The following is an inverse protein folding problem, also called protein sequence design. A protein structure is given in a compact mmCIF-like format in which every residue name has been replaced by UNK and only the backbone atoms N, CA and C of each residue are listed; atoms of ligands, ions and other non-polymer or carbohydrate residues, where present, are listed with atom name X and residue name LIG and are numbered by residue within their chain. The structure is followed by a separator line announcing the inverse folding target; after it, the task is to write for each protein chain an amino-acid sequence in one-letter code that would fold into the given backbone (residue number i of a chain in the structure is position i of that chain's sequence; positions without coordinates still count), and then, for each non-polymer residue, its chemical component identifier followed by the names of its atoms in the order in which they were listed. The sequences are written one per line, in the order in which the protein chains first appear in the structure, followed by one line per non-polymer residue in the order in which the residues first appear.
data_IF_091857861095
#
_entry.id   IF_091857861095
#
_cell.length_a   1.000
_cell.length_b   1.000
_cell.length_c   1.000
_cell.angle_alpha   90.00
_cell.angle_beta   90.00
_cell.angle_gamma   90.00
#
_symmetry.space_group_name_H-M   'P 1'
#
loop_
_entity.id
_entity.type
_entity.pdbx_description
1 polymer ?
#
# COMPACT_ATOMS: atom_id res chain seq x y z
N UNK A 1 20.99 -17.62 14.24
CA UNK A 1 21.57 -16.59 15.18
C UNK A 1 20.74 -16.79 15.94
N UNK A 2 20.99 -16.97 17.99
CA UNK A 2 20.29 -17.06 18.74
C UNK A 2 19.61 -15.59 18.83
N UNK A 3 18.42 -15.83 19.29
CA UNK A 3 17.64 -14.57 20.03
C UNK A 3 18.63 -14.05 21.09
N UNK A 4 18.48 -12.42 21.14
CA UNK A 4 19.57 -11.93 21.94
C UNK A 4 18.36 -11.67 23.43
N UNK A 5 19.32 -11.70 24.63
CA UNK A 5 19.12 -11.34 25.46
C UNK A 5 18.52 -10.36 25.62
N UNK A 6 16.82 -10.60 26.70
CA UNK A 6 16.32 -9.45 27.28
C UNK A 6 17.25 -8.17 27.63
N UNK A 7 16.70 -7.14 27.36
CA UNK A 7 17.37 -6.06 27.70
C UNK A 7 17.09 -5.68 29.51
N UNK A 8 16.47 -5.93 30.11
CA UNK A 8 15.97 -6.02 31.49
C UNK A 8 17.87 -7.26 32.34
N UNK A 9 17.76 -8.34 31.69
CA UNK A 9 18.63 -9.29 31.97
C UNK A 9 20.18 -8.30 31.19
N UNK A 10 20.46 -7.65 30.43
CA UNK A 10 21.35 -6.95 29.90
C UNK A 10 21.41 -5.70 30.87
N UNK A 11 20.85 -5.19 31.96
CA UNK A 11 21.02 -4.35 32.07
C UNK A 11 21.31 -4.54 33.36
N UNK A 12 20.71 -5.63 33.95
CA UNK A 12 21.25 -6.29 35.22
C UNK A 12 22.82 -6.61 35.10
N UNK A 13 23.60 -7.58 33.87
CA UNK A 13 25.08 -7.69 33.82
C UNK A 13 25.74 -6.17 34.03
N UNK A 14 25.29 -4.99 33.51
CA UNK A 14 25.97 -3.80 34.06
C UNK A 14 25.85 -2.85 35.35
N UNK A 15 24.57 -3.63 35.73
CA UNK A 15 24.73 -2.70 37.38
C UNK A 15 25.39 -4.11 38.12
N UNK A 16 25.50 -5.38 37.97
CA UNK A 16 26.59 -6.18 38.73
C UNK A 16 27.84 -5.42 38.48
N UNK A 17 28.31 -5.26 37.53
CA UNK A 17 29.52 -5.10 37.22
C UNK A 17 29.89 -3.50 37.69
N UNK A 18 28.83 -2.29 37.73
CA UNK A 18 29.46 -0.93 37.98
C UNK A 18 29.11 -0.90 39.69
N UNK A 19 27.94 -1.17 39.72
CA UNK A 19 27.32 -0.73 41.23
C UNK A 19 27.87 -2.45 42.12
N UNK A 20 27.84 -3.48 41.68
CA UNK A 20 28.53 -4.61 43.00
C UNK A 20 29.99 -5.08 42.68
N UNK A 21 30.65 -3.88 41.36
CA UNK A 21 32.09 -4.37 41.35
C UNK A 21 32.38 -6.29 41.09
N UNK A 22 31.18 -6.82 40.53
CA UNK A 22 31.41 -7.96 40.61
C UNK A 22 32.52 -8.02 39.27
N UNK A 23 33.23 -9.26 39.28
CA UNK A 23 34.35 -9.55 38.10
C UNK A 23 33.41 -10.45 37.04
N UNK A 24 33.70 -10.49 35.62
CA UNK A 24 33.04 -11.26 34.44
C UNK A 24 32.41 -12.52 35.03
N UNK A 25 33.62 -13.35 35.82
CA UNK A 25 33.60 -14.94 35.68
C UNK A 25 32.59 -14.76 37.02
N UNK A 26 32.36 -14.00 37.83
CA UNK A 26 30.92 -13.98 39.18
C UNK A 26 30.08 -13.25 38.58
N UNK A 27 29.70 -12.54 37.57
CA UNK A 27 28.66 -12.43 36.91
C UNK A 27 27.94 -13.22 35.96
N UNK A 28 29.03 -13.82 35.13
CA UNK A 28 28.59 -14.98 34.31
C UNK A 28 28.30 -16.20 35.09
N UNK A 29 28.56 -16.57 35.93
CA UNK A 29 27.88 -17.35 37.26
C UNK A 29 26.80 -17.26 37.81
N UNK A 30 26.55 -16.33 38.11
CA UNK A 30 24.99 -15.37 39.41
C UNK A 30 24.68 -15.93 37.71
N UNK A 31 24.00 -15.48 36.90
CA UNK A 31 23.25 -15.16 35.86
C UNK A 31 23.16 -16.28 35.20
N UNK A 32 23.86 -17.25 34.82
CA UNK A 32 23.93 -18.58 34.13
C UNK A 32 24.46 -18.43 32.63
N UNK A 33 25.28 -17.39 32.46
CA UNK A 33 25.46 -16.79 30.82
C UNK A 33 27.14 -17.22 30.44
N UNK A 34 27.28 -17.13 29.22
CA UNK A 34 28.58 -17.10 29.04
C UNK A 34 29.41 -16.10 29.27
N UNK A 35 30.37 -16.08 29.75
CA UNK A 35 31.57 -15.11 29.78
C UNK A 35 31.76 -14.00 28.90
N UNK A 36 31.69 -14.57 28.00
CA UNK A 36 31.57 -14.09 26.33
C UNK A 36 31.03 -12.97 26.41
N UNK A 37 29.61 -13.73 26.57
CA UNK A 37 28.23 -12.57 26.30
C UNK A 37 28.62 -11.46 27.71
N UNK A 38 28.54 -11.29 29.00
CA UNK A 38 28.65 -10.82 29.59
C UNK A 38 29.70 -9.46 29.14
N UNK A 39 31.06 -9.70 28.83
CA UNK A 39 32.30 -9.22 28.49
C UNK A 39 31.26 -8.08 27.49
N UNK A 40 30.81 -8.72 26.04
CA UNK A 40 30.09 -8.28 25.06
C UNK A 40 28.98 -6.76 25.37
N UNK A 41 28.52 -7.38 26.64
CA UNK A 41 27.64 -6.04 26.94
C UNK A 41 28.32 -5.17 27.45
N UNK A 42 29.12 -5.65 28.71
CA UNK A 42 29.79 -4.69 28.96
C UNK A 42 30.46 -3.90 28.66
N UNK A 43 31.20 -4.28 27.04
CA UNK A 43 31.89 -3.33 25.96
C UNK A 43 31.18 -2.66 26.08
N UNK A 44 29.79 -3.11 25.25
CA UNK A 44 28.73 -2.36 24.69
C UNK A 44 28.21 -1.20 25.24
N UNK A 45 27.84 -1.58 26.39
CA UNK A 45 27.91 -0.45 27.22
C UNK A 45 28.64 0.79 27.40
N UNK A 46 30.14 0.47 27.89
CA UNK A 46 31.04 1.15 27.90
C UNK A 46 30.99 2.09 26.88
N UNK A 47 30.95 1.62 25.08
CA UNK A 47 30.86 2.40 24.16
C UNK A 47 30.33 3.08 23.87
N UNK A 48 28.83 3.03 24.66
CA UNK A 48 27.50 3.79 23.76
C UNK A 48 26.65 4.13 24.93
N UNK A 49 26.88 3.76 26.05
CA UNK A 49 26.22 4.20 27.17
C UNK A 49 24.48 3.21 27.27
N UNK A 50 24.16 2.19 26.29
CA UNK A 50 23.30 1.68 26.23
C UNK A 50 23.48 0.12 25.98
N UNK A 51 23.08 -1.11 27.00
CA UNK A 51 22.69 -2.20 26.34
C UNK A 51 21.66 -2.79 25.34
N UNK A 52 21.03 -1.93 24.22
CA UNK A 52 20.14 -2.30 23.96
C UNK A 52 20.70 -3.02 22.53
N UNK A 53 20.44 -4.44 21.93
CA UNK A 53 20.28 -5.17 20.65
C UNK A 53 21.16 -4.49 19.38
N UNK A 54 21.90 -4.40 19.08
CA UNK A 54 21.40 -3.85 17.39
C UNK A 54 20.74 -4.26 16.81
N UNK A 55 20.15 -3.15 16.60
CA UNK A 55 18.72 -3.91 15.20
C UNK A 55 19.23 -4.65 14.57
N UNK A 56 19.45 -5.46 13.60
CA UNK A 56 19.71 -6.18 12.69
C UNK A 56 19.47 -5.05 11.23
N UNK A 57 19.99 -4.23 11.34
CA UNK A 57 19.64 -4.01 9.57
C UNK A 57 20.20 -5.05 8.77
N UNK A 58 18.99 -6.35 8.45
CA UNK A 58 19.64 -7.31 7.90
C UNK A 58 19.55 -7.31 6.42
N UNK A 59 21.04 -6.66 5.58
CA UNK A 59 20.49 -7.16 4.48
C UNK A 59 21.19 -5.82 3.48
N UNK A 60 21.75 -5.92 2.18
CA UNK A 60 21.59 -4.79 1.47
C UNK A 60 21.65 -3.56 1.13
N UNK A 61 21.86 -2.41 1.69
CA UNK A 61 21.23 -1.39 1.19
C UNK A 61 20.28 -1.34 -0.05
N UNK A 62 19.02 -0.82 0.49
CA UNK A 62 17.64 -1.00 -0.84
C UNK A 62 18.08 -0.19 -1.59
N UNK A 63 17.83 -0.81 -3.33
CA UNK A 63 17.80 -0.17 -4.14
C UNK A 63 17.29 0.86 -4.91
N UNK A 64 15.91 0.79 -4.11
CA UNK A 64 15.55 2.44 -4.78
C UNK A 64 15.37 3.30 -3.38
N UNK A 65 15.80 4.06 -3.45
CA UNK A 65 16.27 5.20 -2.25
C UNK A 65 15.06 6.30 -2.20
N UNK A 66 14.81 7.19 -1.85
CA UNK A 66 13.72 7.80 -1.19
C UNK A 66 13.34 8.73 -2.75
N UNK A 67 14.41 9.63 -3.31
CA UNK A 67 13.66 10.24 -4.93
C UNK A 67 13.39 9.17 -5.55
N UNK A 68 13.37 7.82 -5.90
CA UNK A 68 13.46 7.06 -7.18
C UNK A 68 11.58 6.88 -6.28
N UNK A 69 11.45 6.48 -5.17
CA UNK A 69 9.91 5.91 -4.66
C UNK A 69 9.04 7.06 -4.77
N UNK A 70 9.79 9.00 -4.27
CA UNK A 70 8.81 9.81 -4.57
C UNK A 70 8.51 9.66 -6.22
N UNK A 71 9.19 9.63 -7.34
CA UNK A 71 8.82 9.78 -8.74
C UNK A 71 8.29 8.45 -8.76
N UNK A 72 7.98 7.07 -8.46
CA UNK A 72 7.41 6.14 -8.46
C UNK A 72 6.05 6.75 -7.72
N UNK A 73 6.02 7.24 -6.59
CA UNK A 73 4.69 7.95 -6.25
C UNK A 73 4.07 8.92 -6.87
N UNK A 74 4.24 9.77 -7.69
CA UNK A 74 4.17 11.08 -8.39
C UNK A 74 3.90 10.34 -9.70
N UNK A 75 4.15 9.75 -10.14
CA UNK A 75 3.88 8.94 -11.43
C UNK A 75 2.49 8.06 -11.35
N UNK A 76 2.47 7.42 -9.83
CA UNK A 76 0.96 6.79 -10.10
C UNK A 76 -0.20 7.63 -9.50
N UNK A 77 -0.03 8.58 -8.70
CA UNK A 77 -1.02 9.60 -8.54
C UNK A 77 -1.42 10.18 -10.15
N UNK A 78 -0.78 10.50 -11.01
CA UNK A 78 -1.01 11.00 -11.80
C UNK A 78 -1.71 9.95 -13.23
N UNK A 79 -0.91 8.85 -12.58
CA UNK A 79 -1.80 7.16 -13.88
C UNK A 79 -1.90 6.54 -13.02
N UNK A 80 -3.12 6.04 -12.19
CA UNK A 80 -2.93 5.22 -11.44
C UNK A 80 -3.20 3.59 -12.12
N UNK A 81 -3.22 3.55 -13.50
CA UNK A 81 -3.61 2.63 -14.04
C UNK A 81 -2.42 1.80 -14.93
N UNK A 82 -1.30 2.77 -14.50
CA UNK A 82 -0.21 2.71 -15.32
C UNK A 82 0.42 0.82 -14.76
N UNK A 83 0.98 0.02 -15.85
CA UNK A 83 1.79 -1.26 -16.00
C UNK A 83 3.03 -1.34 -15.08
N UNK A 84 3.56 -2.11 -14.44
CA UNK A 84 4.91 -1.78 -13.91
C UNK A 84 5.84 -2.10 -14.75
N UNK A 85 6.15 -2.55 -15.42
CA UNK A 85 6.79 -2.57 -16.89
C UNK A 85 7.05 -1.01 -17.52
N UNK A 86 5.87 -0.22 -17.53
CA UNK A 86 5.93 1.07 -17.83
C UNK A 86 6.40 2.04 -17.08
N UNK A 87 5.75 1.42 -15.80
CA UNK A 87 6.68 2.30 -14.44
C UNK A 87 8.10 1.99 -14.45
N UNK A 88 8.59 0.88 -14.65
CA UNK A 88 9.92 0.59 -14.51
C UNK A 88 10.71 1.41 -15.75
N UNK A 89 10.33 1.18 -16.83
CA UNK A 89 10.90 2.04 -18.23
C UNK A 89 10.80 3.74 -17.80
N UNK A 90 9.94 4.27 -17.47
CA UNK A 90 9.26 5.51 -16.71
C UNK A 90 10.66 5.80 -15.91
N UNK A 91 10.73 4.95 -14.62
CA UNK A 91 12.01 5.05 -13.82
C UNK A 91 13.43 4.83 -13.93
N UNK A 92 13.55 4.09 -14.87
CA UNK A 92 14.99 3.66 -15.41
C UNK A 92 15.35 5.20 -16.59
N UNK A 93 14.42 5.70 -17.23
CA UNK A 93 14.74 6.94 -18.30
C UNK A 93 14.85 8.33 -17.17
N UNK A 94 13.98 8.62 -15.86
CA UNK A 94 14.09 9.77 -15.32
C UNK A 94 15.43 9.51 -14.34
N UNK A 95 15.78 8.30 -13.62
CA UNK A 95 16.20 8.55 -12.63
C UNK A 95 17.50 7.78 -12.93
N UNK A 96 17.75 6.60 -14.07
CA UNK A 96 18.88 6.05 -14.42
C UNK A 96 18.82 4.75 -13.82
N UNK A 97 17.57 4.60 -12.75
CA UNK A 97 17.53 3.32 -11.83
C UNK A 97 16.85 2.04 -12.88
N UNK A 98 17.32 0.88 -13.00
CA UNK A 98 16.78 -0.22 -13.47
C UNK A 98 16.44 -1.05 -12.59
N UNK A 99 15.24 -0.52 -11.65
CA UNK A 99 14.62 -1.78 -10.68
C UNK A 99 13.92 -2.81 -11.69
N UNK A 100 14.10 -4.28 -11.20
CA UNK A 100 13.03 -5.22 -11.31
C UNK A 100 11.84 -5.18 -10.82
N UNK A 101 11.03 -5.46 -11.79
CA UNK A 101 9.24 -5.67 -11.35
C UNK A 101 9.22 -6.13 -9.65
N UNK A 102 10.15 -7.26 -9.44
CA UNK A 102 9.73 -7.86 -8.26
C UNK A 102 10.02 -6.84 -7.05
N UNK A 103 11.31 -5.95 -7.37
CA UNK A 103 11.72 -4.74 -6.75
C UNK A 103 11.19 -3.68 -6.36
N UNK A 104 10.10 -3.00 -7.46
CA UNK A 104 9.12 -2.39 -7.70
C UNK A 104 7.91 -2.55 -6.76
N UNK A 105 7.46 -4.11 -7.10
CA UNK A 105 6.17 -4.63 -6.55
C UNK A 105 6.39 -4.54 -4.69
N UNK A 106 7.48 -4.90 -4.07
CA UNK A 106 7.92 -4.88 -3.03
C UNK A 106 7.70 -3.75 -2.29
N UNK A 107 8.82 -2.80 -3.31
CA UNK A 107 8.38 -1.36 -2.45
C UNK A 107 7.11 -0.69 -2.41
N UNK A 108 6.38 -0.66 -3.58
CA UNK A 108 4.54 -0.78 -3.49
C UNK A 108 4.05 -1.05 -2.09
N UNK A 109 4.32 -2.51 -1.96
CA UNK A 109 3.87 -3.09 -0.49
C UNK A 109 4.28 -2.02 0.68
N UNK A 110 5.51 -2.29 0.51
CA UNK A 110 6.15 -1.62 1.71
C UNK A 110 5.83 0.20 1.90
N UNK A 111 5.74 0.57 1.19
CA UNK A 111 4.88 2.52 0.86
C UNK A 111 3.01 1.97 1.21
N UNK A 112 2.66 0.77 1.33
CA UNK A 112 1.28 0.87 1.50
C UNK A 112 0.17 1.20 0.04
N UNK A 113 1.08 0.82 -1.19
CA UNK A 113 0.72 1.00 -2.02
C UNK A 113 -0.02 -0.58 -2.65
N UNK A 114 -1.67 -0.75 -3.08
CA UNK A 114 -2.16 -1.63 -3.28
C UNK A 114 -2.36 -2.20 -4.53
N UNK A 115 -3.11 -2.88 -5.56
CA UNK A 115 -3.55 -3.79 -6.80
C UNK A 115 -4.88 -3.30 -6.48
N UNK A 116 -5.35 -2.98 -6.96
CA UNK A 116 -7.38 -2.31 -6.60
C UNK A 116 -7.87 -2.40 -8.28
N UNK A 117 -9.19 -3.01 -8.26
CA UNK A 117 -9.97 -2.62 -9.43
C UNK A 117 -10.26 -1.02 -9.37
N UNK A 118 -10.16 -0.37 -10.55
CA UNK A 118 -10.33 1.05 -11.52
C UNK A 118 -11.34 1.48 -11.08
N UNK A 119 -11.98 2.62 -10.23
CA UNK A 119 -12.73 3.22 -10.91
C UNK A 119 -12.62 4.16 -12.03
N UNK A 120 -13.82 3.86 -13.13
CA UNK A 120 -14.01 4.94 -14.24
C UNK A 120 -15.16 6.02 -14.57
N UNK A 121 -14.54 6.99 -14.26
CA UNK A 121 -15.18 8.03 -13.98
C UNK A 121 -15.52 8.82 -15.53
N UNK A 122 -16.44 8.95 -16.47
CA UNK A 122 -17.24 9.59 -17.59
C UNK A 122 -16.26 10.87 -17.18
N UNK A 123 -15.96 11.58 -17.98
CA UNK A 123 -14.98 13.10 -18.17
C UNK A 123 -16.95 14.23 -18.70
N UNK A 124 -17.60 13.54 -19.33
CA UNK A 124 -18.64 13.77 -19.67
C UNK A 124 -19.57 14.48 -18.67
N UNK A 125 -19.51 13.71 -17.47
CA UNK A 125 -19.88 13.96 -16.57
C UNK A 125 -20.27 15.58 -15.84
N UNK A 126 -21.41 16.14 -15.94
CA UNK A 126 -21.94 17.39 -14.92
C UNK A 126 -22.80 17.35 -13.56
N UNK A 127 -21.89 18.01 -12.93
CA UNK A 127 -22.71 17.95 -11.62
C UNK A 127 -24.07 18.72 -11.28
N UNK A 128 -23.48 19.91 -12.38
CA UNK A 128 -25.14 20.64 -11.89
C UNK A 128 -26.04 19.98 -12.19
N UNK A 129 -26.09 19.37 -13.73
CA UNK A 129 -27.09 18.48 -14.29
C UNK A 129 -27.66 17.21 -13.23
N UNK A 130 -26.76 16.94 -12.41
CA UNK A 130 -27.19 15.65 -11.65
C UNK A 130 -28.00 15.87 -10.56
N UNK A 131 -27.42 17.44 -10.07
CA UNK A 131 -28.25 17.87 -8.98
C UNK A 131 -29.75 18.69 -9.35
N UNK A 132 -29.66 18.83 -10.45
CA UNK A 132 -30.95 19.46 -11.43
C UNK A 132 -31.90 18.15 -11.26
N UNK A 133 -30.93 16.97 -12.03
CA UNK A 133 -32.04 15.61 -11.84
C UNK A 133 -32.40 15.51 -10.49
N UNK A 134 -31.16 15.03 -9.78
CA UNK A 134 -31.93 14.37 -8.14
C UNK A 134 -32.83 15.53 -7.41
N UNK A 135 -33.02 16.62 -7.73
CA UNK A 135 -34.15 17.94 -7.12
C UNK A 135 -35.21 17.17 -8.01
N UNK A 136 -35.75 17.18 -9.24
CA UNK A 136 -36.50 16.72 -9.98
C UNK A 136 -36.85 15.86 -9.62
N UNK A 137 -36.14 14.63 -9.88
CA UNK A 137 -36.09 13.24 -9.01
C UNK A 137 -36.99 13.13 -7.38
N UNK A 138 -36.52 13.78 -6.72
CA UNK A 138 -37.08 14.22 -5.27
C UNK A 138 -38.45 14.58 -5.30
N UNK A 139 -39.32 14.86 -6.39
CA UNK A 139 -40.59 15.20 -6.49
C UNK A 139 -41.74 14.41 -6.66
N UNK A 140 -41.02 13.47 -6.83
CA UNK A 140 -41.65 11.81 -7.73
C UNK A 140 -41.86 10.88 -7.36
N UNK A 141 -42.86 10.24 -7.07
CA UNK A 141 -42.61 9.28 -5.93
C UNK A 141 -42.54 8.06 -6.98
N UNK A 142 -42.32 7.31 -5.85
CA UNK A 142 -41.35 5.82 -7.09
C UNK A 142 -41.67 4.78 -7.74
N UNK A 143 -43.69 4.91 -6.94
CA UNK A 143 -44.49 3.91 -8.08
C UNK A 143 -45.09 4.58 -9.53
N UNK A 144 -44.31 6.17 -9.75
CA UNK A 144 -44.71 6.85 -10.93
C UNK A 144 -43.51 6.59 -11.94
N UNK A 145 -42.34 6.23 -11.49
CA UNK A 145 -40.99 6.11 -12.23
C UNK A 145 -40.92 4.71 -12.62
N UNK A 146 -40.46 4.55 -14.25
CA UNK A 146 -40.46 3.68 -14.71
C UNK A 146 -38.89 3.86 -15.37
N UNK A 147 -38.45 3.10 -15.18
CA UNK A 147 -36.51 2.98 -15.50
C UNK A 147 -36.70 1.65 -16.65
N UNK A 148 -35.73 3.00 -17.94
CA UNK A 148 -35.72 2.23 -19.56
C UNK A 148 -33.67 2.37 -19.06
N UNK A 149 -33.28 0.76 -19.10
CA UNK A 149 -32.02 1.16 -19.26
C UNK A 149 -31.85 0.55 -20.83
N UNK A 150 -30.77 1.12 -21.75
CA UNK A 150 -30.02 0.28 -22.52
C UNK A 150 -28.98 -0.33 -22.40
N UNK A 151 -29.11 -2.00 -22.82
CA UNK A 151 -27.82 -2.60 -22.30
C UNK A 151 -26.87 -3.25 -24.07
N UNK A 152 -26.05 -2.39 -24.40
CA UNK A 152 -25.17 -2.75 -25.55
C UNK A 152 -24.23 -3.52 -25.13
N UNK A 153 -23.65 -4.63 -25.46
CA UNK A 153 -22.67 -5.71 -25.72
C UNK A 153 -21.68 -5.15 -26.93
N UNK A 154 -20.35 -4.66 -26.08
CA UNK A 154 -19.49 -3.64 -27.10
C UNK A 154 -18.33 -4.77 -26.63
N UNK A 155 -17.81 -4.44 -27.56
CA UNK A 155 -16.04 -5.17 -27.49
C UNK A 155 -14.51 -4.74 -27.01
N UNK A 156 -15.65 -3.81 -25.72
CA UNK A 156 -14.60 -2.94 -24.61
C UNK A 156 -13.67 -3.99 -24.25
N UNK A 157 -12.78 -4.51 -24.45
CA UNK A 157 -11.46 -5.00 -24.07
C UNK A 157 -10.25 -4.25 -23.66
N UNK A 158 -10.22 -3.33 -24.11
CA UNK A 158 -9.23 -2.05 -24.13
C UNK A 158 -9.07 -1.30 -22.93
N UNK A 159 -9.86 -0.99 -22.11
CA UNK A 159 -9.82 -0.41 -20.53
C UNK A 159 -8.96 -1.24 -19.41
N UNK A 160 -8.36 -0.71 -18.70
CA UNK A 160 -7.48 -1.10 -17.80
C UNK A 160 -8.12 -1.59 -16.21
N UNK A 161 -8.74 -2.53 -16.26
CA UNK A 161 -9.44 -3.43 -15.11
C UNK A 161 -8.73 -2.78 -13.89
N UNK A 162 -7.05 -3.09 -13.43
CA UNK A 162 -6.63 -2.76 -12.20
C UNK A 162 -5.51 -1.60 -12.42
N UNK A 163 -5.25 -0.87 -11.17
CA UNK A 163 -4.51 -0.11 -11.00
C UNK A 163 -3.73 -0.18 -9.66
N UNK A 164 -2.92 0.43 -9.06
CA UNK A 164 -2.25 0.70 -7.66
C UNK A 164 -2.51 2.18 -6.81
N UNK A 165 -3.17 1.68 -5.85
CA UNK A 165 -3.32 3.28 -4.52
C UNK A 165 -3.06 2.86 -3.56
N UNK A 166 -2.70 3.72 -2.57
CA UNK A 166 -2.69 3.61 -1.33
C UNK A 166 -3.89 2.59 -0.78
N UNK A 167 -3.59 1.68 0.12
CA UNK A 167 -4.75 1.28 1.05
C UNK A 167 -5.62 1.65 1.39
N UNK A 168 -6.85 1.04 1.48
CA UNK A 168 -8.28 1.74 1.79
C UNK A 168 -9.15 3.10 0.81
N UNK A 169 -8.05 2.93 -0.26
CA UNK A 169 -7.86 4.15 -1.21
C UNK A 169 -8.17 3.80 -2.99
N UNK A 170 -9.70 3.97 -3.51
CA UNK A 170 -9.70 3.74 -4.74
C UNK A 170 -9.45 3.92 -5.70
N UNK A 171 -8.35 3.43 -5.99
CA UNK A 171 -7.36 4.49 -7.77
C UNK A 171 -8.70 4.79 -8.68
N UNK A 172 -9.05 5.82 -9.38
CA UNK A 172 -10.24 6.58 -10.23
C UNK A 172 -9.50 7.32 -11.25
N UNK A 173 -9.92 6.99 -12.70
CA UNK A 173 -9.30 7.34 -14.19
C UNK A 173 -10.30 7.72 -14.52
N UNK A 174 -9.86 9.44 -15.10
CA UNK A 174 -11.24 9.83 -15.85
C UNK A 174 -10.75 9.32 -17.00
N UNK A 175 -12.01 9.24 -18.02
CA UNK A 175 -11.87 8.72 -19.21
C UNK A 175 -13.12 9.29 -19.85
N UNK A 176 -13.37 9.15 -21.51
CA UNK A 176 -14.32 9.80 -22.39
C UNK A 176 -14.69 8.68 -22.75
N UNK A 177 -15.83 8.35 -22.53
CA UNK A 177 -16.85 7.41 -22.72
C UNK A 177 -17.26 7.39 -24.85
N UNK A 178 -16.66 7.05 -25.22
CA UNK A 178 -17.58 7.12 -26.22
C UNK A 178 -17.40 5.29 -27.12
N UNK A 179 -18.96 5.80 -27.47
CA UNK A 179 -19.96 4.39 -27.78
C UNK A 179 -19.62 3.57 -29.34
N UNK A 180 -18.93 2.34 -29.21
CA UNK A 180 -18.72 1.76 -31.18
C UNK A 180 -19.87 1.25 -31.39
N UNK A 181 -20.27 0.57 -32.34
CA UNK A 181 -21.08 -0.12 -32.70
C UNK A 181 -21.58 -0.96 -32.11
N UNK A 182 -22.69 -1.14 -31.82
CA UNK A 182 -23.44 -2.11 -30.50
C UNK A 182 -24.41 -3.27 -31.07
N UNK A 183 -24.50 -3.84 -30.64
CA UNK A 183 -26.56 -4.42 -30.28
C UNK A 183 -26.73 -4.30 -29.22
N UNK A 184 -27.64 -3.60 -29.02
CA UNK A 184 -28.41 -2.68 -28.19
C UNK A 184 -29.95 -3.92 -27.65
N UNK A 185 -29.78 -3.77 -26.05
CA UNK A 185 -31.24 -4.52 -25.64
C UNK A 185 -31.85 -3.43 -24.86
N UNK A 186 -33.37 -3.18 -24.66
CA UNK A 186 -33.69 -2.32 -23.99
C UNK A 186 -34.76 -2.78 -23.38
N UNK A 187 -34.39 -2.62 -22.12
CA UNK A 187 -35.36 -2.98 -20.75
C UNK A 187 -35.89 -2.10 -20.33
N UNK A 188 -37.25 -2.22 -19.49
CA UNK A 188 -37.68 -1.53 -19.20
C UNK A 188 -38.34 -1.64 -17.61
N UNK A 189 -38.22 -1.61 -16.63
CA UNK A 189 -39.07 -1.45 -15.36
C UNK A 189 -39.78 -0.67 -14.56
N UNK A 190 -40.53 -1.10 -13.63
CA UNK A 190 -41.78 -0.58 -12.86
C UNK A 190 -41.76 -1.15 -11.43
N UNK A 191 -42.11 -0.10 -10.36
CA UNK A 191 -42.18 -0.99 -9.12
C UNK A 191 -43.14 -2.12 -8.72
N UNK A 192 -44.10 -2.11 -9.76
CA UNK A 192 -45.19 -3.06 -9.43
C UNK A 192 -45.05 -4.48 -10.10
N UNK A 193 -43.73 -4.48 -11.07
CA UNK A 193 -43.01 -5.62 -11.05
C UNK A 193 -42.56 -6.37 -10.80
N UNK A 194 -42.44 -5.99 -8.78
CA UNK A 194 -41.70 -6.81 -8.20
C UNK A 194 -42.64 -7.70 -7.25
N UNK A 195 -43.53 -8.39 -7.68
CA UNK A 195 -44.55 -9.72 -7.33
C UNK A 195 -43.54 -10.31 -6.65
N UNK A 196 -42.42 -10.53 -5.59
CA UNK A 196 -42.06 -11.89 -4.96
C UNK A 196 -42.97 -13.12 -5.15
N UNK A 197 -42.70 -13.86 -5.85
CA UNK A 197 -43.29 -15.39 -5.70
C UNK A 197 -42.92 -16.21 -4.34
#
# INVERSE_FOLDING_TARGET
MPVPLSNDLRWRIVYLSHHNGYSDKKIANTLYISRSTVKRIIKLYHQTGDVSPCTHQSGPPRMLREAEIEFIVSVMLINPSIYLDELKRKLCAATGCDASIATICRTLNRIGFTRKKIQYIALQQDEQERMKFMEEMSLISPEMIVWIDETGSDRRKERRNFGYHLRGITPVEHSIFVGGHRLNAIVAMSFSQIKRL
#
